data_IF_122800383686
#
_entry.id   IF_122800383686
#
_cell.length_a   1.000
_cell.length_b   1.000
_cell.length_c   1.000
_cell.angle_alpha   90.00
_cell.angle_beta   90.00
_cell.angle_gamma   90.00
#
_symmetry.space_group_name_H-M   'P 1'
#
loop_
_entity.id
_entity.type
_entity.pdbx_description
1 polymer ?
#
# COMPACT_ATOMS: atom_id res chain seq x y z
N UNK A 1 -5.13 22.25 7.28
CA UNK A 1 -3.31 22.47 6.45
C UNK A 1 -2.83 21.82 7.83
N UNK A 2 -1.71 20.96 7.02
CA UNK A 2 -0.82 20.35 7.29
C UNK A 2 0.71 20.96 7.77
N UNK A 3 1.50 20.95 8.96
CA UNK A 3 2.80 21.40 9.14
C UNK A 3 3.72 20.30 9.46
N UNK A 4 4.96 20.31 8.45
CA UNK A 4 5.89 19.45 8.73
C UNK A 4 7.17 20.49 9.76
N UNK A 5 7.49 19.89 11.20
CA UNK A 5 8.07 20.52 12.48
C UNK A 5 9.43 20.63 11.52
N UNK A 6 9.63 19.36 11.20
CA UNK A 6 10.93 19.35 10.57
C UNK A 6 11.85 19.78 9.59
N UNK A 7 11.06 19.84 8.11
CA UNK A 7 11.37 20.43 6.98
C UNK A 7 10.59 21.96 6.75
N UNK A 8 9.84 22.79 7.95
CA UNK A 8 9.55 24.09 8.47
C UNK A 8 8.67 24.21 7.14
N UNK A 9 7.51 23.67 6.60
CA UNK A 9 6.72 23.62 5.21
C UNK A 9 5.14 23.43 5.67
N UNK A 10 4.24 23.83 4.80
CA UNK A 10 3.03 23.01 4.91
C UNK A 10 3.04 21.89 4.06
N UNK A 11 2.18 21.15 4.13
CA UNK A 11 2.09 19.61 4.05
C UNK A 11 0.69 19.17 3.39
N UNK A 12 0.62 18.37 1.96
CA UNK A 12 -0.44 18.05 1.97
C UNK A 12 -1.26 16.62 2.79
N UNK A 13 -2.34 16.10 2.48
CA UNK A 13 -2.47 14.68 2.74
C UNK A 13 -1.34 13.78 1.94
N UNK A 14 -1.22 14.24 0.45
CA UNK A 14 -0.62 13.32 -0.24
C UNK A 14 0.59 13.44 0.50
N UNK A 15 1.23 13.89 1.04
CA UNK A 15 2.63 14.24 1.29
C UNK A 15 2.86 13.22 2.52
N UNK A 16 1.87 13.02 3.51
CA UNK A 16 1.78 12.47 4.85
C UNK A 16 1.68 11.31 3.99
N UNK A 17 0.59 10.93 2.93
CA UNK A 17 0.57 9.42 2.71
C UNK A 17 2.00 9.09 1.99
N UNK A 18 2.73 9.85 1.38
CA UNK A 18 4.32 9.71 1.24
C UNK A 18 5.21 9.12 2.58
N UNK A 19 4.99 9.82 3.41
CA UNK A 19 5.69 9.93 4.55
C UNK A 19 4.90 8.03 5.37
N UNK A 20 4.31 7.77 4.83
CA UNK A 20 3.31 6.58 5.69
C UNK A 20 3.94 5.31 4.51
N UNK A 21 4.02 5.74 2.80
CA UNK A 21 4.59 4.49 2.20
C UNK A 21 6.12 4.27 2.82
N UNK A 22 6.82 5.56 2.95
CA UNK A 22 8.13 5.49 2.95
C UNK A 22 8.43 4.64 4.51
N UNK A 23 7.37 4.49 5.27
CA UNK A 23 7.66 3.93 6.31
C UNK A 23 8.27 5.14 7.35
N UNK A 24 8.26 6.12 7.50
CA UNK A 24 8.52 7.71 8.16
C UNK A 24 7.65 7.66 9.31
N UNK A 25 8.36 7.26 10.84
CA UNK A 25 7.27 7.32 11.92
C UNK A 25 6.87 9.03 11.96
N UNK A 26 5.64 9.38 12.36
CA UNK A 26 5.46 11.06 12.36
C UNK A 26 4.23 11.06 13.60
N UNK A 27 3.90 11.50 14.16
CA UNK A 27 3.20 12.20 15.06
C UNK A 27 2.19 13.60 14.46
N UNK A 28 0.84 13.43 14.09
CA UNK A 28 0.15 14.79 13.99
C UNK A 28 -0.66 15.78 15.27
N UNK A 29 0.10 16.93 15.64
CA UNK A 29 -0.37 17.86 16.91
C UNK A 29 -1.25 18.35 16.20
N UNK A 30 -2.24 18.87 16.99
CA UNK A 30 -2.85 20.41 16.77
C UNK A 30 -2.18 21.08 17.68
N UNK A 31 -2.19 22.13 16.28
CA UNK A 31 -1.25 23.56 16.83
C UNK A 31 -1.56 24.32 18.44
N UNK A 32 -2.75 24.52 18.24
CA UNK A 32 -3.70 25.00 19.73
C UNK A 32 -3.85 24.13 20.73
N UNK A 33 -4.15 23.12 20.36
CA UNK A 33 -4.30 22.09 21.78
C UNK A 33 -3.58 21.01 22.06
N UNK A 34 -2.52 20.90 21.58
CA UNK A 34 -1.54 19.86 21.40
C UNK A 34 -1.89 18.27 21.03
N UNK A 35 -3.20 18.22 20.78
CA UNK A 35 -4.16 16.96 20.62
C UNK A 35 -3.17 16.26 20.00
N UNK A 36 -3.17 14.46 19.85
CA UNK A 36 -2.78 13.95 19.24
C UNK A 36 -3.94 13.27 18.12
N UNK A 37 -3.69 14.03 16.67
CA UNK A 37 -4.47 13.96 15.78
C UNK A 37 -4.13 12.97 14.70
N UNK A 38 -2.99 12.14 15.00
CA UNK A 38 -2.32 10.91 14.05
C UNK A 38 -3.16 10.15 13.83
N UNK A 39 -4.63 9.71 13.98
CA UNK A 39 -5.10 8.47 14.21
C UNK A 39 -6.82 9.74 13.26
N UNK A 40 -7.04 10.34 13.17
CA UNK A 40 -7.82 11.19 12.24
C UNK A 40 -7.53 11.40 10.99
N UNK A 41 -6.26 11.95 10.85
CA UNK A 41 -5.46 12.07 9.58
C UNK A 41 -4.92 10.88 8.42
N UNK A 42 -4.79 9.88 9.61
CA UNK A 42 -4.30 8.63 8.70
C UNK A 42 -5.78 8.10 8.43
N UNK A 43 -7.07 8.10 8.61
CA UNK A 43 -8.26 7.76 8.26
C UNK A 43 -8.69 8.88 6.93
N UNK A 44 -8.17 9.89 7.26
CA UNK A 44 -8.72 10.99 6.01
C UNK A 44 -8.09 10.84 4.64
N UNK A 45 -6.52 9.82 4.96
CA UNK A 45 -5.64 9.41 3.87
C UNK A 45 -6.27 7.90 3.26
N UNK A 46 -6.71 7.63 4.42
CA UNK A 46 -7.50 6.06 3.62
C UNK A 46 -8.61 6.34 2.82
N UNK A 47 -9.57 7.27 3.32
CA UNK A 47 -10.85 7.53 2.78
C UNK A 47 -10.47 8.38 1.04
N UNK A 48 -9.31 9.35 1.18
CA UNK A 48 -9.11 10.13 0.53
C UNK A 48 -8.52 8.65 -0.76
N UNK A 49 -8.35 8.12 -0.69
CA UNK A 49 -7.17 7.04 -0.97
C UNK A 49 -8.16 5.99 -2.04
N UNK A 50 -9.32 5.66 -1.17
CA UNK A 50 -10.67 4.93 -1.86
C UNK A 50 -11.31 5.80 -2.45
N UNK A 51 -11.52 6.67 -2.46
CA UNK A 51 -12.62 7.75 -3.54
C UNK A 51 -11.70 8.07 -4.74
N UNK A 52 -10.21 8.51 -4.69
CA UNK A 52 -9.63 8.85 -5.94
C UNK A 52 -8.64 8.10 -6.92
N UNK A 53 -9.11 6.80 -6.18
CA UNK A 53 -7.74 5.67 -7.01
C UNK A 53 -8.16 4.08 -7.19
N UNK A 54 -8.17 2.87 -7.00
CA UNK A 54 -8.36 1.85 -7.26
C UNK A 54 -8.52 0.90 -5.61
N UNK A 55 -9.81 0.88 -5.50
CA UNK A 55 -10.15 0.88 -3.66
C UNK A 55 -10.19 -0.76 -3.60
N UNK A 56 -9.39 -0.30 -2.18
CA UNK A 56 -8.53 -1.69 -1.18
C UNK A 56 -10.01 -2.25 -0.85
N UNK A 57 -10.77 -1.50 -0.45
CA UNK A 57 -12.13 -2.29 0.71
C UNK A 57 -13.18 -2.05 -0.10
N UNK A 58 -13.70 -3.97 -0.25
CA UNK A 58 -15.06 -3.81 -0.42
C UNK A 58 -16.15 -3.32 0.37
N UNK A 59 -17.47 -3.06 0.29
CA UNK A 59 -18.21 -2.79 0.92
C UNK A 59 -18.37 -3.84 1.73
N UNK A 60 -18.57 -4.92 1.81
CA UNK A 60 -18.49 -5.58 2.74
C UNK A 60 -17.48 -5.92 4.10
N UNK A 61 -16.45 -5.07 3.50
CA UNK A 61 -14.86 -5.36 4.63
C UNK A 61 -15.44 -3.99 5.50
N UNK A 62 -15.99 -2.73 4.77
CA UNK A 62 -16.23 -1.56 5.54
C UNK A 62 -17.08 -1.98 6.16
N UNK A 63 -18.60 -2.46 6.19
CA UNK A 63 -19.70 -3.05 7.01
C UNK A 63 -18.91 -3.78 8.28
N UNK A 64 -18.08 -4.86 7.87
CA UNK A 64 -17.66 -5.53 8.97
C UNK A 64 -16.66 -4.50 10.14
N UNK A 65 -15.64 -4.11 9.46
CA UNK A 65 -15.26 -3.09 10.24
C UNK A 65 -16.14 -2.24 11.32
N UNK A 66 -17.02 -1.57 10.98
CA UNK A 66 -17.81 -0.70 11.45
C UNK A 66 -18.48 -1.55 12.49
N UNK A 67 -19.06 -2.70 12.28
CA UNK A 67 -19.95 -3.56 12.82
C UNK A 67 -18.73 -4.00 14.32
N UNK A 68 -17.39 -4.31 14.00
CA UNK A 68 -16.48 -4.45 14.91
C UNK A 68 -16.51 -3.39 16.15
N UNK A 69 -17.13 -2.16 15.76
CA UNK A 69 -17.14 -1.20 16.94
C UNK A 69 -18.17 -0.91 17.67
N UNK A 70 -19.30 -1.70 17.36
CA UNK A 70 -20.42 -1.91 17.77
C UNK A 70 -20.82 -3.30 19.00
N UNK A 71 -20.12 -4.42 18.83
CA UNK A 71 -19.71 -5.36 19.30
C UNK A 71 -19.19 -5.31 20.93
N UNK A 72 -19.32 -6.12 21.92
CA UNK A 72 -18.20 -6.40 23.29
C UNK A 72 -17.46 -7.03 22.42
N UNK A 73 -16.86 -7.15 21.60
CA UNK A 73 -15.42 -8.05 20.67
C UNK A 73 -14.88 -7.62 20.47
N UNK A 74 -15.02 -5.78 20.62
CA UNK A 74 -13.83 -4.55 19.82
C UNK A 74 -12.59 -4.87 19.98
N UNK A 75 -12.43 -5.76 21.22
CA UNK A 75 -10.30 -5.78 21.36
C UNK A 75 -9.75 -7.18 20.69
N UNK A 76 -10.80 -8.09 20.53
CA UNK A 76 -10.18 -9.37 20.36
C UNK A 76 -10.57 -8.97 18.34
N UNK A 77 -11.03 -8.56 17.99
CA UNK A 77 -11.58 -8.27 16.30
C UNK A 77 -10.46 -7.40 16.51
N UNK A 78 -10.13 -6.23 16.45
CA UNK A 78 -9.10 -5.43 16.39
C UNK A 78 -7.75 -5.95 16.18
N UNK A 79 -7.38 -6.88 17.21
CA UNK A 79 -5.97 -7.41 17.30
C UNK A 79 -6.08 -8.54 16.22
N UNK A 80 -7.21 -9.27 16.27
CA UNK A 80 -7.27 -10.18 15.02
C UNK A 80 -7.21 -9.60 13.22
N UNK A 81 -7.47 -8.15 13.13
CA UNK A 81 -7.68 -7.51 12.20
C UNK A 81 -5.78 -6.97 11.75
N UNK A 82 -5.35 -6.14 13.19
CA UNK A 82 -3.96 -5.81 12.69
C UNK A 82 -2.97 -6.82 12.55
N UNK A 83 -3.31 -7.88 13.32
CA UNK A 83 -2.09 -9.73 12.92
C UNK A 83 -2.77 -9.80 11.55
N UNK A 84 -3.25 -10.16 11.19
CA UNK A 84 -4.04 -10.55 9.53
C UNK A 84 -3.43 -9.55 8.70
N UNK A 85 -3.72 -8.48 8.88
CA UNK A 85 -3.28 -7.17 7.93
C UNK A 85 -1.29 -7.10 7.90
N UNK A 86 -0.84 -7.17 9.18
CA UNK A 86 0.40 -7.42 9.13
C UNK A 86 1.17 -8.74 8.48
N UNK A 87 0.30 -9.89 8.68
CA UNK A 87 0.59 -11.41 8.21
C UNK A 87 0.54 -11.03 6.92
N UNK A 88 -0.47 -10.19 6.12
CA UNK A 88 -0.99 -10.37 4.51
C UNK A 88 0.43 -9.74 4.25
N UNK A 89 0.67 -8.33 4.96
CA UNK A 89 1.95 -7.36 4.43
C UNK A 89 3.02 -8.45 4.17
N UNK A 90 3.53 -8.98 4.91
CA UNK A 90 4.75 -9.83 5.37
C UNK A 90 4.86 -11.31 4.13
N UNK A 91 3.74 -11.62 4.18
CA UNK A 91 3.03 -12.67 2.97
C UNK A 91 3.22 -11.72 1.32
N UNK A 92 2.85 -10.76 0.84
CA UNK A 92 3.44 -10.32 -0.15
C UNK A 92 4.63 -9.74 -0.28
N UNK A 93 5.50 -9.32 0.32
CA UNK A 93 6.93 -9.35 0.48
C UNK A 93 7.81 -10.32 0.38
N UNK A 94 7.21 -11.55 0.97
CA UNK A 94 7.81 -13.13 0.48
C UNK A 94 7.42 -13.23 -1.06
N UNK A 95 6.78 -13.48 -1.31
CA UNK A 95 5.92 -13.58 -2.25
C UNK A 95 6.72 -13.06 -4.04
N UNK A 96 6.49 -11.79 -3.54
CA UNK A 96 7.55 -10.78 -4.60
C UNK A 96 8.81 -11.10 -4.78
N UNK A 97 9.60 -11.60 -3.58
CA UNK A 97 11.10 -12.12 -2.99
C UNK A 97 11.30 -13.58 -4.18
N UNK A 98 10.02 -14.24 -4.17
CA UNK A 98 10.22 -15.71 -4.68
C UNK A 98 10.15 -15.42 -6.03
N UNK A 99 9.38 -14.45 -7.00
CA UNK A 99 9.01 -13.95 -8.38
C UNK A 99 10.30 -13.45 -8.34
N UNK A 100 11.09 -12.39 -7.54
CA UNK A 100 12.37 -11.66 -8.18
C UNK A 100 13.44 -13.31 -7.73
N UNK A 101 13.56 -14.29 -7.36
CA UNK A 101 14.51 -15.55 -7.31
C UNK A 101 14.26 -16.52 -8.04
N UNK A 102 12.29 -16.20 -8.48
CA UNK A 102 12.21 -17.40 -9.42
C UNK A 102 12.48 -16.93 -11.05
N UNK A 103 12.73 -15.55 -11.21
CA UNK A 103 13.12 -15.13 -12.49
C UNK A 103 14.58 -14.64 -12.55
N UNK A 104 15.00 -16.02 -12.92
CA UNK A 104 16.68 -15.49 -13.42
C UNK A 104 17.10 -14.16 -14.31
N UNK A 105 17.81 -13.21 -13.82
CA UNK A 105 18.11 -12.37 -14.36
C UNK A 105 18.93 -13.02 -15.93
N UNK A 106 18.99 -13.53 -16.21
CA UNK A 106 19.10 -14.20 -17.23
C UNK A 106 18.35 -15.01 -18.14
N UNK A 107 16.90 -15.41 -17.55
CA UNK A 107 15.78 -15.99 -18.35
C UNK A 107 15.36 -14.78 -18.79
N UNK A 108 14.97 -13.83 -18.26
CA UNK A 108 14.37 -12.94 -19.41
C UNK A 108 15.57 -12.08 -20.35
N UNK A 109 16.51 -11.94 -20.29
CA UNK A 109 17.25 -12.65 -21.72
C UNK A 109 17.38 -13.53 -22.74
N UNK A 110 16.94 -14.55 -22.08
CA UNK A 110 16.80 -15.67 -23.00
C UNK A 110 15.64 -15.60 -23.28
N UNK A 111 14.80 -15.76 -22.83
CA UNK A 111 13.13 -15.65 -23.44
C UNK A 111 12.99 -14.00 -24.76
N UNK A 112 13.87 -13.39 -24.41
CA UNK A 112 13.91 -12.65 -25.26
C UNK A 112 14.64 -12.38 -26.51
N UNK A 113 15.71 -13.17 -26.36
CA UNK A 113 16.28 -13.90 -27.68
C UNK A 113 15.74 -14.97 -27.90
N UNK A 114 14.96 -15.85 -27.92
CA UNK A 114 14.51 -16.79 -28.41
C UNK A 114 12.89 -16.23 -29.31
N UNK A 115 12.44 -15.03 -28.49
CA UNK A 115 11.38 -14.38 -29.20
C UNK A 115 12.21 -13.58 -30.46
N UNK A 116 13.00 -13.06 -30.39
CA UNK A 116 13.83 -12.66 -31.80
C UNK A 116 14.07 -13.36 -32.70
N UNK A 117 14.69 -14.64 -32.31
CA UNK A 117 15.21 -15.50 -33.38
C UNK A 117 14.06 -16.35 -33.70
N UNK A 118 12.58 -16.25 -33.24
CA UNK A 118 11.27 -16.64 -33.87
C UNK A 118 11.01 -15.61 -34.69
N UNK A 119 10.83 -14.15 -34.52
CA UNK A 119 10.04 -13.53 -35.40
C UNK A 119 11.28 -13.41 -36.39
N UNK A 120 12.19 -13.24 -36.47
CA UNK A 120 13.04 -13.40 -37.75
C UNK A 120 12.93 -14.25 -38.76
N UNK A 121 12.68 -16.16 -38.06
CA UNK A 121 12.23 -17.02 -38.85
C UNK A 121 11.06 -16.61 -39.79
N UNK A 122 9.63 -16.14 -38.64
CA UNK A 122 8.85 -16.16 -39.84
C UNK A 122 8.89 -15.16 -39.98
N UNK A 123 9.74 -13.87 -40.68
CA UNK A 123 9.89 -12.86 -41.42
C UNK A 123 10.84 -13.40 -43.07
N UNK A 124 11.70 -14.16 -42.93
CA UNK A 124 12.29 -14.95 -43.91
C UNK A 124 11.60 -15.76 -44.93
N UNK A 125 10.53 -15.99 -44.27
CA UNK A 125 9.19 -17.42 -44.25
C UNK A 125 8.07 -16.50 -45.06
N UNK A 126 8.11 -15.09 -45.21
CA UNK A 126 7.23 -14.45 -45.96
C UNK A 126 7.97 -13.59 -46.98
N UNK A 127 9.01 -13.72 -47.18
CA UNK A 127 9.77 -13.10 -48.78
C UNK A 127 9.72 -14.38 -49.79
#
# INVERSE_FOLDING_TARGET
RLYDTELSKYITLEDVRRLVRDGVDFVVRDSQTDEDLTRSILLQVIAEQEAGGEPIFTTPVLMQIIRFYGDAVQGLAADFLQRSLLAFGRQQQLFRRQLEDLVPKDAVGTVADLTQQNLALWRDMQN
#
